data_IF_924473595330
#
_entry.id   IF_924473595330
#
_cell.length_a   1.000
_cell.length_b   1.000
_cell.length_c   1.000
_cell.angle_alpha   90.00
_cell.angle_beta   90.00
_cell.angle_gamma   90.00
#
_symmetry.space_group_name_H-M   'P 1'
#
loop_
_entity.id
_entity.type
_entity.pdbx_description
1 polymer ?
#
# COMPACT_ATOMS: atom_id res chain seq x y z
N UNK A 1 23.80 -7.63 24.61
CA UNK A 1 22.83 -8.39 23.45
C UNK A 1 22.70 -7.54 22.71
N UNK A 2 23.21 -7.86 20.83
CA UNK A 2 22.53 -7.21 20.02
C UNK A 2 22.06 -6.58 19.23
N UNK A 3 20.75 -6.32 19.19
CA UNK A 3 19.83 -5.91 18.29
C UNK A 3 20.40 -4.92 16.92
N UNK A 4 19.97 -5.80 16.42
CA UNK A 4 20.62 -5.19 14.54
C UNK A 4 18.90 -4.47 14.09
N UNK A 5 19.33 -3.46 13.27
CA UNK A 5 18.25 -2.12 12.91
C UNK A 5 17.13 -3.29 11.60
N UNK A 6 18.38 -4.24 11.38
CA UNK A 6 17.23 -5.06 9.78
C UNK A 6 16.05 -5.66 10.81
N UNK A 7 16.43 -5.97 12.14
CA UNK A 7 15.58 -7.20 13.05
C UNK A 7 14.01 -6.21 13.17
N UNK A 8 14.46 -4.98 13.89
CA UNK A 8 13.17 -3.84 14.07
C UNK A 8 12.27 -3.74 12.67
N UNK A 9 12.99 -3.40 11.47
CA UNK A 9 12.30 -2.94 10.32
C UNK A 9 11.49 -3.91 9.70
N UNK A 10 12.59 -5.58 9.69
CA UNK A 10 11.74 -6.28 9.01
C UNK A 10 10.56 -7.07 9.77
N UNK A 11 10.50 -6.71 11.42
CA UNK A 11 9.59 -7.25 12.47
C UNK A 11 8.38 -6.51 12.28
N UNK A 12 7.47 -6.96 12.84
CA UNK A 12 6.23 -6.42 13.55
C UNK A 12 5.91 -6.23 14.52
N UNK A 13 5.76 -5.24 15.09
CA UNK A 13 5.47 -4.96 16.57
C UNK A 13 4.06 -4.91 17.25
N UNK A 14 4.05 -5.88 18.50
CA UNK A 14 2.64 -5.25 19.20
C UNK A 14 2.79 -4.33 20.33
N UNK A 15 2.22 -3.44 20.45
CA UNK A 15 3.27 -1.94 21.46
C UNK A 15 1.92 -2.19 22.57
N UNK A 16 2.70 -2.30 23.83
CA UNK A 16 1.55 -2.21 25.31
C UNK A 16 2.40 -1.56 26.05
N UNK A 17 1.80 -1.66 27.34
CA UNK A 17 2.32 -1.80 29.05
C UNK A 17 2.67 -2.82 29.48
N UNK A 18 3.63 -3.44 30.40
CA UNK A 18 3.47 -4.11 31.01
C UNK A 18 2.32 -5.14 32.04
N UNK A 19 1.49 -4.14 32.53
CA UNK A 19 0.04 -4.59 33.10
C UNK A 19 -1.02 -4.83 31.71
N UNK A 20 -0.28 -5.16 30.66
CA UNK A 20 -1.65 -5.62 29.42
C UNK A 20 -2.31 -4.61 28.62
N UNK A 21 -2.11 -3.74 29.14
CA UNK A 21 -3.02 -2.51 28.40
C UNK A 21 -2.27 -2.33 27.23
N UNK A 22 -2.90 -2.99 26.13
CA UNK A 22 -2.61 -2.62 24.61
C UNK A 22 -2.45 -1.02 24.51
N UNK A 23 -1.57 -0.92 23.72
CA UNK A 23 -1.19 0.87 22.91
C UNK A 23 -1.48 0.45 21.59
N UNK A 24 -0.97 0.13 20.71
CA UNK A 24 -0.91 -0.30 19.40
C UNK A 24 -1.03 -1.84 18.65
N UNK A 25 -1.90 -2.42 18.12
CA UNK A 25 -1.97 -3.78 17.77
C UNK A 25 -0.77 -4.15 17.08
N UNK A 26 -0.44 -3.08 16.28
CA UNK A 26 0.60 -2.90 14.67
C UNK A 26 1.84 -1.84 15.12
N UNK A 27 2.94 -2.18 15.68
CA UNK A 27 3.87 -1.00 15.07
C UNK A 27 4.84 -1.68 14.09
N UNK A 28 4.98 -0.90 13.13
CA UNK A 28 6.59 -0.61 12.22
C UNK A 28 7.63 0.44 12.52
N UNK A 29 8.73 -0.30 12.78
CA UNK A 29 10.31 0.95 12.50
C UNK A 29 10.34 1.20 11.12
N UNK A 30 10.10 2.18 10.71
CA UNK A 30 10.71 2.86 9.01
C UNK A 30 11.47 2.84 9.10
N UNK A 31 12.46 2.53 7.79
CA UNK A 31 13.82 3.16 7.75
C UNK A 31 14.48 4.79 7.98
N UNK A 32 13.14 5.45 8.00
CA UNK A 32 13.53 7.15 7.93
C UNK A 32 13.31 7.40 9.33
N UNK A 33 13.24 6.35 10.24
CA UNK A 33 13.50 6.95 11.72
C UNK A 33 12.09 6.87 12.31
N UNK A 34 10.99 7.12 11.80
CA UNK A 34 9.66 6.74 11.81
C UNK A 34 8.90 5.69 12.45
N UNK A 35 8.14 6.12 13.14
CA UNK A 35 7.03 5.17 13.83
C UNK A 35 5.56 5.05 12.86
N UNK A 36 5.51 3.69 12.53
CA UNK A 36 4.21 3.68 11.64
C UNK A 36 3.05 2.29 12.60
N UNK A 37 1.83 2.37 11.78
CA UNK A 37 1.04 1.68 12.29
C UNK A 37 0.77 2.11 13.76
N UNK A 38 1.02 3.44 14.75
CA UNK A 38 0.77 4.11 15.72
C UNK A 38 1.14 5.52 15.52
N UNK A 39 0.53 6.44 16.02
CA UNK A 39 0.98 7.80 15.84
C UNK A 39 0.76 8.76 17.07
N UNK A 40 1.91 8.77 17.56
CA UNK A 40 1.23 9.48 19.01
C UNK A 40 2.91 10.50 19.19
N UNK A 41 2.41 11.39 20.12
CA UNK A 41 3.53 12.82 19.76
C UNK A 41 4.99 11.96 20.59
N UNK A 42 4.52 11.04 21.69
CA UNK A 42 5.56 10.78 22.69
C UNK A 42 6.85 9.60 21.65
N UNK A 43 5.83 8.88 20.84
CA UNK A 43 6.98 7.91 20.09
C UNK A 43 6.82 7.95 18.97
N UNK A 44 6.62 9.30 18.35
CA UNK A 44 6.54 9.73 16.91
C UNK A 44 7.76 9.29 15.93
N UNK A 45 9.18 8.96 16.61
CA UNK A 45 10.46 9.04 15.89
C UNK A 45 10.86 7.95 16.96
N UNK A 46 11.54 6.85 16.06
CA UNK A 46 12.13 5.53 16.93
C UNK A 46 14.14 5.78 16.62
N UNK A 47 14.84 5.37 17.09
CA UNK A 47 16.39 5.06 16.96
C UNK A 47 16.80 4.30 17.43
N UNK A 48 17.82 3.68 16.66
CA UNK A 48 18.76 2.13 17.58
C UNK A 48 20.48 3.41 17.80
N UNK A 49 20.41 3.68 19.10
CA UNK A 49 21.44 4.21 19.32
C UNK A 49 22.63 3.36 20.39
N UNK A 50 23.84 3.25 20.69
CA UNK A 50 24.48 1.96 21.26
C UNK A 50 23.90 0.70 21.65
N UNK A 51 22.84 -0.31 20.41
CA UNK A 51 22.29 -1.19 20.44
C UNK A 51 21.08 -0.77 21.72
N UNK A 52 20.52 -0.10 21.99
CA UNK A 52 19.58 0.62 22.57
C UNK A 52 18.68 0.96 21.83
N UNK A 53 17.37 0.94 21.63
CA UNK A 53 15.98 1.36 20.96
C UNK A 53 15.45 1.75 21.98
N UNK A 54 15.35 3.78 21.36
CA UNK A 54 14.77 4.47 21.89
C UNK A 54 13.52 5.32 21.04
N UNK A 55 12.57 5.12 21.60
CA UNK A 55 11.14 6.21 21.57
C UNK A 55 11.58 7.52 21.73
N UNK A 56 10.98 8.48 20.74
CA UNK A 56 11.37 9.67 20.89
C UNK A 56 10.10 10.46 20.50
N UNK A 57 9.75 11.42 20.79
CA UNK A 57 8.90 12.63 20.19
C UNK A 57 9.25 13.49 19.58
N UNK A 58 8.41 14.19 19.17
CA UNK A 58 9.03 15.02 17.57
C UNK A 58 9.96 15.98 17.82
N UNK A 59 10.43 16.66 19.14
CA UNK A 59 11.43 17.12 19.40
C UNK A 59 12.63 15.95 19.74
N UNK A 60 12.87 15.33 18.93
CA UNK A 60 14.14 14.24 19.10
C UNK A 60 14.17 13.69 20.67
N UNK A 61 13.69 13.61 21.57
CA UNK A 61 13.80 13.92 23.28
C UNK A 61 13.23 12.44 23.51
N UNK A 62 14.43 11.53 24.14
CA UNK A 62 13.99 9.90 23.91
C UNK A 62 12.76 9.88 25.34
N UNK A 63 11.32 9.26 25.43
CA UNK A 63 10.63 9.23 25.58
C UNK A 63 10.77 7.88 26.43
N UNK A 64 10.58 6.64 25.82
CA UNK A 64 11.08 5.54 26.08
C UNK A 64 12.57 4.91 25.96
N UNK A 65 13.25 4.44 26.99
CA UNK A 65 14.38 3.35 26.01
C UNK A 65 14.49 1.74 26.55
N UNK A 66 14.56 0.73 25.69
CA UNK A 66 14.35 0.01 25.98
C UNK A 66 15.32 -0.79 25.89
N UNK A 67 15.96 -1.48 27.50
CA UNK A 67 16.60 -1.79 28.27
C UNK A 67 16.83 -3.13 28.21
N UNK A 68 16.09 -3.76 28.09
CA UNK A 68 15.37 -5.25 28.53
C UNK A 68 15.05 -5.71 26.87
N UNK A 69 15.76 -6.92 26.60
CA UNK A 69 15.39 -7.59 25.26
C UNK A 69 15.76 -9.19 25.62
N UNK A 70 14.59 -9.92 25.04
CA UNK A 70 14.45 -11.12 24.88
C UNK A 70 14.83 -12.17 23.42
N UNK A 71 15.52 -12.69 23.32
CA UNK A 71 16.16 -13.11 22.00
C UNK A 71 15.81 -14.33 21.52
N UNK A 72 14.98 -14.78 20.63
CA UNK A 72 14.80 -16.49 19.41
C UNK A 72 15.78 -16.65 18.47
N UNK A 73 15.53 -17.65 17.85
CA UNK A 73 16.37 -18.05 16.35
C UNK A 73 15.87 -16.86 15.38
N UNK A 74 14.98 -16.11 15.68
CA UNK A 74 14.34 -15.00 14.47
C UNK A 74 14.75 -13.29 14.74
N UNK A 75 15.66 -13.29 16.34
CA UNK A 75 16.34 -12.14 16.37
C UNK A 75 15.25 -11.56 17.70
N UNK A 76 15.74 -10.62 18.21
CA UNK A 76 14.76 -9.66 19.43
C UNK A 76 13.10 -10.04 19.12
N UNK A 77 12.64 -10.78 20.23
CA UNK A 77 10.92 -11.16 20.37
C UNK A 77 10.27 -10.52 21.19
N UNK A 78 11.01 -9.97 22.13
CA UNK A 78 10.52 -9.16 23.45
C UNK A 78 11.24 -8.50 23.86
N UNK A 79 11.09 -6.59 23.62
CA UNK A 79 11.69 -5.69 24.72
C UNK A 79 11.27 -5.04 25.33
N UNK A 80 11.60 -4.51 27.04
CA UNK A 80 10.86 -3.73 27.63
C UNK A 80 11.77 -2.44 27.73
N UNK A 81 11.15 -1.29 28.22
CA UNK A 81 11.42 0.05 28.27
C UNK A 81 10.87 1.01 29.17
N UNK A 82 11.45 1.42 30.29
CA UNK A 82 10.53 2.27 30.99
C UNK A 82 10.36 3.33 30.67
N UNK A 83 9.67 4.33 30.99
CA UNK A 83 9.51 5.21 30.15
C UNK A 83 9.98 6.68 31.00
N UNK A 84 10.96 7.76 30.01
CA UNK A 84 11.36 8.95 30.52
C UNK A 84 10.21 9.62 30.98
N UNK A 85 9.43 9.59 30.56
CA UNK A 85 8.09 10.70 30.89
C UNK A 85 7.28 10.24 31.74
N UNK A 86 7.14 9.12 32.20
CA UNK A 86 6.13 8.88 33.39
C UNK A 86 7.07 7.37 34.13
N UNK A 87 7.36 7.49 34.75
CA UNK A 87 8.88 6.42 35.40
C UNK A 87 7.69 4.79 35.96
N UNK A 88 6.71 5.26 36.06
CA UNK A 88 5.59 3.83 36.18
C UNK A 88 4.94 3.02 35.16
N UNK A 89 5.47 3.52 34.25
CA UNK A 89 5.15 3.42 32.60
C UNK A 89 6.03 2.08 32.24
N UNK A 90 5.82 0.91 32.26
CA UNK A 90 7.03 -0.09 31.61
C UNK A 90 6.26 -0.54 30.19
N UNK A 91 6.71 -0.02 28.85
CA UNK A 91 6.54 -0.19 27.54
C UNK A 91 7.17 -1.74 27.23
N UNK A 92 5.84 -2.12 26.45
CA UNK A 92 6.69 -3.51 25.98
C UNK A 92 6.23 -3.79 24.42
N UNK A 93 7.39 -4.13 23.78
CA UNK A 93 7.17 -4.25 22.47
C UNK A 93 7.40 -6.04 22.43
N UNK A 94 6.52 -6.63 21.79
CA UNK A 94 6.29 -7.77 21.58
C UNK A 94 6.16 -8.33 19.84
N UNK A 95 7.03 -9.35 19.28
CA UNK A 95 7.48 -9.35 17.93
C UNK A 95 5.93 -9.94 17.46
N UNK A 96 5.50 -9.87 16.23
CA UNK A 96 4.02 -9.98 15.88
C UNK A 96 4.31 -10.46 14.49
N UNK A 97 3.17 -10.88 13.66
CA UNK A 97 3.11 -10.95 12.40
C UNK A 97 1.62 -9.67 12.32
N UNK A 98 2.05 -9.29 10.93
CA UNK A 98 1.39 -8.51 10.26
C UNK A 98 -0.25 -8.97 10.40
N UNK A 99 -1.82 -8.90 11.01
CA UNK A 99 -2.87 -9.31 11.16
C UNK A 99 -3.21 -9.26 9.61
N UNK A 100 -3.88 -10.52 9.06
CA UNK A 100 -4.61 -10.57 7.82
C UNK A 100 -6.50 -10.75 7.41
N UNK A 101 -6.97 -10.84 6.23
CA UNK A 101 -8.65 -11.55 6.43
C UNK A 101 -8.55 -12.58 7.27
N UNK A 102 -7.18 -13.51 7.36
CA UNK A 102 -7.21 -14.62 7.63
C UNK A 102 -7.78 -14.51 9.57
N UNK A 103 -7.23 -13.99 10.09
CA UNK A 103 -7.22 -13.71 11.29
C UNK A 103 -8.79 -13.32 11.98
N UNK A 104 -10.14 -12.96 11.32
CA UNK A 104 -10.97 -13.26 10.82
C UNK A 104 -11.71 -14.14 10.40
N UNK A 105 -11.18 -15.26 9.80
CA UNK A 105 -11.66 -16.42 9.62
C UNK A 105 -11.88 -16.30 7.93
N UNK A 106 -11.48 -15.06 6.89
CA UNK A 106 -11.53 -15.40 5.15
C UNK A 106 -10.22 -16.44 4.89
N UNK A 107 -10.39 -17.05 3.93
CA UNK A 107 -9.61 -17.68 3.15
C UNK A 107 -9.05 -17.17 1.68
N UNK A 108 -8.09 -17.58 0.91
CA UNK A 108 -7.96 -17.22 -0.20
C UNK A 108 -7.84 -18.88 -1.03
N UNK A 109 -7.84 -18.90 -2.38
CA UNK A 109 -7.88 -20.08 -2.70
C UNK A 109 -6.26 -20.50 -2.63
N UNK A 110 -5.96 -21.70 -2.48
CA UNK A 110 -4.58 -21.82 -2.28
C UNK A 110 -3.74 -21.82 -3.73
N UNK A 111 -4.45 -21.82 -5.34
CA UNK A 111 -3.64 -21.07 -6.19
C UNK A 111 -2.61 -20.16 -6.11
N UNK A 112 -1.28 -20.53 -6.77
CA UNK A 112 -0.13 -20.10 -7.00
C UNK A 112 -0.07 -19.28 -8.28
N UNK A 113 0.34 -18.07 -8.50
CA UNK A 113 0.18 -17.35 -9.74
C UNK A 113 1.38 -17.82 -10.38
N UNK A 114 1.14 -18.50 -11.59
CA UNK A 114 1.93 -19.44 -12.84
C UNK A 114 1.76 -18.26 -13.63
N UNK A 115 3.28 -17.92 -14.51
CA UNK A 115 3.48 -16.62 -15.17
C UNK A 115 3.68 -17.36 -16.38
N UNK A 116 2.90 -16.66 -17.29
CA UNK A 116 3.39 -16.69 -18.76
C UNK A 116 3.92 -15.49 -19.33
N UNK A 117 4.95 -15.46 -19.73
CA UNK A 117 6.09 -14.45 -20.61
C UNK A 117 5.43 -14.38 -22.74
N UNK A 118 4.41 -13.30 -22.32
CA UNK A 118 3.63 -13.13 -23.89
C UNK A 118 4.85 -12.58 -25.21
N UNK A 119 5.44 -11.45 -23.91
CA UNK A 119 6.70 -10.90 -25.06
C UNK A 119 8.03 -10.90 -23.97
N UNK A 120 8.94 -11.53 -24.61
CA UNK A 120 10.68 -11.21 -24.17
C UNK A 120 10.45 -9.67 -23.90
N UNK A 121 11.11 -9.29 -22.37
CA UNK A 121 11.24 -8.01 -21.64
C UNK A 121 12.51 -7.86 -22.32
N UNK A 122 12.83 -6.47 -22.96
CA UNK A 122 13.78 -5.66 -23.52
C UNK A 122 15.13 -5.80 -22.97
N UNK A 123 16.30 -5.76 -23.05
CA UNK A 123 17.45 -5.64 -23.04
C UNK A 123 17.22 -4.50 -21.89
N UNK A 124 17.09 -3.90 -21.43
CA UNK A 124 16.94 -3.30 -20.01
C UNK A 124 15.04 -3.30 -19.78
N UNK A 125 14.91 -4.15 -18.53
CA UNK A 125 13.39 -4.36 -17.69
C UNK A 125 13.22 -2.44 -17.35
N UNK A 126 12.14 -2.02 -17.65
CA UNK A 126 11.22 -1.00 -17.29
C UNK A 126 11.37 -1.09 -15.57
N UNK A 127 11.47 0.18 -15.36
CA UNK A 127 11.48 0.28 -13.34
C UNK A 127 9.96 0.05 -13.20
N UNK A 128 8.87 0.46 -14.37
CA UNK A 128 7.85 0.54 -13.53
C UNK A 128 6.81 -0.43 -13.51
N UNK A 129 5.63 -0.62 -12.78
CA UNK A 129 4.74 -2.03 -13.36
C UNK A 129 3.10 -1.67 -13.26
N UNK A 130 2.43 -2.27 -13.99
CA UNK A 130 1.01 -2.18 -13.91
C UNK A 130 0.23 -3.47 -13.91
N UNK A 131 -0.24 -3.81 -12.20
CA UNK A 131 -0.73 -4.99 -12.03
C UNK A 131 -2.66 -4.53 -12.64
N UNK A 132 -2.56 -5.20 -13.34
CA UNK A 132 -4.02 -5.00 -13.54
C UNK A 132 -5.12 -6.79 -13.63
N UNK A 133 -5.84 -6.29 -12.87
CA UNK A 133 -6.67 -7.41 -12.30
C UNK A 133 -8.12 -7.06 -13.81
N UNK A 134 -7.85 -8.13 -14.55
CA UNK A 134 -8.38 -7.87 -15.88
C UNK A 134 -9.30 -9.24 -16.38
N UNK A 135 -10.22 -8.74 -16.97
CA UNK A 135 -11.83 -9.85 -17.51
C UNK A 135 -11.89 -9.18 -19.04
N UNK A 136 -12.66 -10.35 -19.90
CA UNK A 136 -13.42 -10.06 -21.37
C UNK A 136 -13.83 -8.32 -21.34
N UNK A 137 -14.26 -7.74 -20.52
CA UNK A 137 -15.05 -6.54 -20.05
C UNK A 137 -13.75 -5.65 -19.38
N UNK A 138 -12.33 -5.20 -19.80
CA UNK A 138 -11.56 -4.80 -19.10
C UNK A 138 -11.41 -3.87 -20.53
N UNK A 139 -11.13 -2.46 -20.47
CA UNK A 139 -10.88 -1.35 -20.73
C UNK A 139 -9.40 -1.10 -21.54
N UNK A 140 -8.33 -1.82 -20.88
CA UNK A 140 -7.10 -1.95 -21.05
C UNK A 140 -6.55 -1.82 -22.34
N UNK A 141 -7.51 -2.55 -23.31
CA UNK A 141 -7.14 -2.65 -24.63
C UNK A 141 -7.33 -1.50 -25.12
N UNK A 142 -8.02 -0.22 -24.70
CA UNK A 142 -8.38 0.86 -25.18
C UNK A 142 -7.17 2.16 -24.90
N UNK A 143 -6.53 1.22 -23.46
CA UNK A 143 -5.16 2.32 -23.26
C UNK A 143 -4.24 2.86 -24.34
N UNK A 144 -4.23 2.00 -25.04
CA UNK A 144 -3.04 2.87 -26.26
C UNK A 144 -3.49 3.80 -26.63
N UNK A 145 -2.60 4.79 -26.39
CA UNK A 145 -2.86 6.35 -26.89
C UNK A 145 -1.42 6.85 -26.31
N UNK A 146 -1.49 8.68 -26.90
CA UNK A 146 -0.93 9.44 -26.78
C UNK A 146 0.83 9.08 -27.05
N UNK A 147 1.17 7.81 -26.40
CA UNK A 147 2.19 7.47 -26.74
C UNK A 147 2.62 6.14 -27.52
N UNK A 148 3.85 6.10 -28.19
CA UNK A 148 4.33 4.58 -28.77
C UNK A 148 4.09 3.68 -27.15
N UNK A 149 4.48 1.98 -27.94
CA UNK A 149 4.93 1.19 -27.12
C UNK A 149 6.70 1.20 -26.39
N UNK A 150 7.32 1.73 -27.37
CA UNK A 150 8.89 2.19 -27.21
C UNK A 150 9.38 2.91 -26.24
N UNK A 151 7.84 3.72 -26.02
CA UNK A 151 8.18 5.20 -25.42
C UNK A 151 6.95 4.91 -23.61
N UNK A 152 6.95 3.71 -23.52
CA UNK A 152 6.59 3.00 -22.22
C UNK A 152 7.68 3.71 -21.46
N UNK A 153 7.03 3.61 -20.08
CA UNK A 153 8.27 3.81 -19.22
C UNK A 153 8.10 2.47 -17.72
N UNK A 154 7.22 1.63 -18.23
CA UNK A 154 6.03 1.18 -17.89
C UNK A 154 5.98 -0.70 -18.41
N UNK A 155 5.96 -2.00 -17.65
CA UNK A 155 5.81 -3.12 -18.00
C UNK A 155 4.12 -3.23 -17.30
N UNK A 156 3.15 -4.33 -17.79
CA UNK A 156 1.81 -4.40 -17.58
C UNK A 156 2.29 -6.44 -17.56
N UNK A 157 1.37 -6.40 -16.48
CA UNK A 157 1.34 -7.89 -15.72
C UNK A 157 -0.46 -7.76 -15.95
N UNK A 158 -0.74 -8.83 -16.42
CA UNK A 158 -2.42 -8.89 -16.73
C UNK A 158 -2.66 -10.12 -16.25
N UNK A 159 -3.51 -10.13 -14.39
CA UNK A 159 -4.39 -11.09 -13.73
C UNK A 159 -5.24 -10.69 -13.97
N UNK A 160 -5.72 -12.53 -15.27
CA UNK A 160 -7.04 -12.32 -15.78
C UNK A 160 -7.54 -13.17 -14.78
N UNK A 161 -9.14 -13.00 -14.49
CA UNK A 161 -10.21 -13.90 -13.95
C UNK A 161 -11.27 -13.69 -14.81
N UNK A 162 -11.13 -13.52 -16.18
CA UNK A 162 -12.46 -13.94 -16.96
C UNK A 162 -12.38 -15.77 -16.85
N UNK A 163 -13.24 -16.22 -17.12
CA UNK A 163 -13.11 -17.84 -16.72
C UNK A 163 -12.75 -18.56 -18.31
N UNK A 164 -12.61 -17.93 -19.43
CA UNK A 164 -11.73 -18.48 -20.35
C UNK A 164 -10.68 -17.55 -20.64
N UNK A 165 -9.75 -17.78 -21.12
CA UNK A 165 -8.30 -17.48 -21.45
C UNK A 165 -8.72 -16.50 -22.63
N UNK A 166 -7.87 -15.24 -22.97
CA UNK A 166 -8.25 -14.91 -24.24
C UNK A 166 -7.18 -15.55 -25.49
N UNK A 167 -7.48 -15.89 -26.48
CA UNK A 167 -6.82 -16.46 -27.36
C UNK A 167 -5.54 -15.65 -28.04
N UNK A 168 -5.30 -14.26 -27.59
CA UNK A 168 -4.56 -13.47 -27.67
C UNK A 168 -3.89 -12.82 -26.65
N UNK A 169 -3.03 -12.80 -26.03
CA UNK A 169 -2.17 -12.40 -24.64
C UNK A 169 -1.05 -11.71 -25.20
N UNK A 170 -0.39 -11.45 -26.14
CA UNK A 170 0.53 -10.95 -26.63
C UNK A 170 0.74 -9.48 -26.51
N UNK A 171 -0.55 -8.92 -25.90
CA UNK A 171 -0.16 -7.23 -25.47
C UNK A 171 0.19 -7.08 -24.05
N UNK A 172 0.67 -8.08 -23.29
CA UNK A 172 1.13 -7.45 -22.41
C UNK A 172 2.48 -8.17 -21.45
N UNK A 173 3.39 -7.85 -20.67
CA UNK A 173 4.61 -8.45 -20.44
C UNK A 173 4.95 -9.79 -19.40
N UNK A 174 3.31 -9.58 -18.59
CA UNK A 174 3.01 -11.04 -17.61
C UNK A 174 1.99 -11.26 -17.60
N UNK A 175 1.29 -12.54 -18.10
CA UNK A 175 0.15 -13.00 -17.97
C UNK A 175 0.34 -13.51 -16.71
N UNK A 176 -1.28 -13.83 -16.31
CA UNK A 176 -1.24 -15.18 -15.38
C UNK A 176 -2.91 -15.13 -15.26
N UNK A 177 -3.73 -16.54 -15.10
CA UNK A 177 -5.15 -16.92 -14.77
C UNK A 177 -5.45 -17.38 -13.17
N UNK A 178 -5.84 -16.16 -12.98
CA UNK A 178 -6.45 -16.28 -11.55
C UNK A 178 -8.00 -16.06 -11.54
N UNK A 179 -8.68 -17.11 -11.94
CA UNK A 179 -10.11 -17.06 -11.43
C UNK A 179 -10.89 -17.06 -10.52
N UNK A 180 -9.91 -17.50 -9.48
CA UNK A 180 -10.83 -17.73 -8.11
C UNK A 180 -10.44 -17.30 -6.95
N UNK A 181 -9.45 -15.96 -7.34
CA UNK A 181 -9.23 -14.95 -6.25
C UNK A 181 -10.03 -13.74 -6.53
N UNK A 182 -10.26 -12.93 -5.52
CA UNK A 182 -10.41 -11.82 -5.30
C UNK A 182 -9.09 -10.48 -5.65
N UNK A 183 -9.43 -9.07 -6.15
CA UNK A 183 -8.26 -8.46 -6.08
C UNK A 183 -7.22 -8.33 -5.38
N UNK A 184 -7.48 -7.85 -4.32
CA UNK A 184 -6.16 -7.67 -3.31
C UNK A 184 -5.53 -9.77 -3.21
N UNK A 185 -6.18 -10.62 -2.55
CA UNK A 185 -5.94 -11.94 -2.55
C UNK A 185 -5.42 -12.05 -3.61
N UNK A 186 -5.52 -12.34 -5.14
CA UNK A 186 -4.73 -12.29 -6.60
C UNK A 186 -3.59 -11.47 -6.22
N UNK A 187 -3.37 -10.16 -5.84
CA UNK A 187 -2.59 -9.45 -6.04
C UNK A 187 -0.87 -9.94 -4.72
N UNK A 188 -1.92 -10.13 -4.08
CA UNK A 188 -0.96 -10.48 -2.57
C UNK A 188 0.08 -11.80 -3.54
N UNK A 189 -0.55 -12.89 -4.37
CA UNK A 189 -0.42 -13.92 -4.68
C UNK A 189 1.55 -13.59 -5.76
N UNK A 190 1.05 -12.51 -6.54
CA UNK A 190 1.29 -12.01 -7.40
C UNK A 190 3.33 -11.21 -6.70
N UNK A 191 3.62 -11.36 -5.70
CA UNK A 191 4.26 -10.58 -4.83
C UNK A 191 5.03 -11.64 -3.61
N UNK A 192 4.66 -12.99 -4.20
CA UNK A 192 5.40 -13.91 -3.26
C UNK A 192 6.98 -14.56 -3.43
N UNK A 193 7.50 -14.81 -2.42
CA UNK A 193 8.62 -15.05 -3.13
C UNK A 193 8.94 -15.76 -4.23
N UNK A 194 9.81 -15.46 -4.90
CA UNK A 194 10.10 -16.50 -6.29
C UNK A 194 9.70 -15.38 -7.57
N UNK A 195 8.87 -14.59 -7.05
CA UNK A 195 7.88 -13.69 -8.08
C UNK A 195 8.71 -13.02 -8.96
N UNK A 196 8.84 -12.99 -10.38
CA UNK A 196 9.47 -11.52 -11.27
C UNK A 196 8.87 -10.40 -10.94
N UNK A 197 8.26 -10.33 -10.29
CA UNK A 197 7.39 -8.67 -9.91
C UNK A 197 7.90 -8.50 -9.01
N UNK A 198 8.50 -8.94 -8.34
CA UNK A 198 8.79 -8.50 -6.97
C UNK A 198 10.01 -6.93 -7.13
N UNK A 199 11.03 -7.01 -8.03
CA UNK A 199 11.77 -6.11 -8.47
C UNK A 199 11.73 -4.66 -9.22
N UNK A 200 9.97 -4.52 -9.62
CA UNK A 200 10.17 -3.42 -9.95
C UNK A 200 10.36 -2.29 -9.16
N UNK A 201 10.28 -1.25 -9.25
CA UNK A 201 10.66 0.02 -8.37
C UNK A 201 9.37 0.67 -8.26
N UNK A 202 8.35 0.89 -9.00
CA UNK A 202 6.91 1.40 -8.74
C UNK A 202 5.84 0.35 -9.33
N UNK A 203 4.27 0.47 -8.77
CA UNK A 203 3.47 -0.29 -8.94
C UNK A 203 2.29 0.30 -9.02
N UNK A 204 1.40 0.44 -10.06
CA UNK A 204 0.00 0.78 -10.29
C UNK A 204 -0.96 -0.22 -10.16
N UNK A 205 -1.36 -0.42 -9.60
CA UNK A 205 -2.98 -1.50 -9.09
C UNK A 205 -4.36 -0.76 -9.42
N UNK A 206 -4.47 -0.38 -10.89
CA UNK A 206 -5.95 -0.08 -11.26
C UNK A 206 -6.61 -0.95 -11.34
N UNK A 207 -8.07 -1.16 -11.17
CA UNK A 207 -8.76 -1.17 -11.74
C UNK A 207 -9.34 -1.51 -13.50
N UNK A 208 -10.31 -2.66 -13.53
CA UNK A 208 -10.70 -2.47 -15.06
C UNK A 208 -11.42 -2.41 -16.12
N UNK A 209 -12.50 -1.25 -15.53
CA UNK A 209 -13.03 -0.20 -15.65
C UNK A 209 -12.67 1.33 -15.96
N UNK A 210 -11.44 1.52 -15.65
CA UNK A 210 -10.44 2.64 -15.48
C UNK A 210 -10.43 2.93 -17.03
N UNK A 211 -10.70 4.41 -17.51
CA UNK A 211 -11.03 4.77 -18.88
C UNK A 211 -9.42 5.85 -18.80
N UNK A 212 -8.49 5.43 -19.15
CA UNK A 212 -7.34 6.56 -19.28
C UNK A 212 -5.90 6.00 -20.20
N UNK A 213 -5.00 6.58 -20.79
CA UNK A 213 -3.96 6.39 -22.06
C UNK A 213 -2.70 5.93 -21.33
N UNK A 214 -2.21 5.40 -22.07
CA UNK A 214 -0.22 5.26 -22.29
C UNK A 214 0.45 6.16 -21.29
N UNK A 215 -0.14 7.17 -22.11
CA UNK A 215 0.58 9.10 -21.82
C UNK A 215 0.19 8.80 -20.54
N UNK A 216 -1.09 9.03 -20.36
CA UNK A 216 -1.22 9.18 -18.26
C UNK A 216 -0.57 8.35 -17.58
N UNK A 217 -0.67 7.22 -18.08
CA UNK A 217 0.47 6.10 -17.22
C UNK A 217 1.57 6.61 -16.79
N UNK A 218 2.17 6.57 -18.15
CA UNK A 218 3.52 6.91 -17.75
C UNK A 218 4.28 8.53 -17.26
N UNK A 219 3.27 9.35 -17.27
CA UNK A 219 2.74 10.72 -16.70
C UNK A 219 2.90 10.16 -14.78
N UNK A 220 2.12 9.71 -14.92
CA UNK A 220 1.42 9.24 -13.61
C UNK A 220 2.91 8.39 -13.20
N UNK A 221 3.90 7.32 -13.53
CA UNK A 221 4.70 7.21 -13.32
C UNK A 221 6.17 8.23 -12.63
N UNK A 222 6.01 9.55 -13.73
CA UNK A 222 7.20 10.48 -13.69
C UNK A 222 7.08 11.67 -12.42
N UNK A 223 5.44 11.98 -12.23
CA UNK A 223 4.80 12.27 -11.56
C UNK A 223 5.21 12.01 -10.15
N UNK A 224 5.05 10.16 -9.59
CA UNK A 224 5.30 9.70 -8.53
C UNK A 224 6.23 9.79 -8.04
N UNK A 225 7.53 9.21 -9.00
CA UNK A 225 8.98 9.91 -8.82
C UNK A 225 9.34 10.66 -7.95
N UNK A 226 9.11 12.03 -8.98
CA UNK A 226 9.16 13.67 -8.82
C UNK A 226 8.86 13.92 -7.48
N UNK A 227 7.73 13.48 -6.95
CA UNK A 227 7.02 13.82 -5.81
C UNK A 227 7.47 13.07 -4.71
N UNK A 228 8.20 12.09 -4.54
CA UNK A 228 8.97 11.18 -3.52
C UNK A 228 8.13 10.37 -2.90
N UNK A 229 6.96 10.22 -3.33
CA UNK A 229 5.89 9.57 -2.81
C UNK A 229 5.80 8.29 -2.49
N UNK A 230 5.32 7.58 -1.49
CA UNK A 230 5.17 6.12 -1.14
C UNK A 230 3.79 5.67 -1.85
N UNK A 231 2.67 6.04 -1.87
CA UNK A 231 1.81 6.10 -2.12
C UNK A 231 0.95 7.07 -2.77
N UNK A 232 0.57 6.79 -4.12
CA UNK A 232 -0.65 8.22 -4.87
C UNK A 232 -1.73 7.17 -5.59
N UNK A 233 -2.43 8.27 -6.27
CA UNK A 233 -3.20 8.05 -7.34
C UNK A 233 -3.36 8.88 -7.95
N UNK A 234 -3.56 8.67 -8.98
CA UNK A 234 -4.13 9.64 -10.03
C UNK A 234 -5.66 10.09 -10.06
N UNK A 235 -6.04 11.62 -9.77
CA UNK A 235 -7.43 11.95 -9.64
C UNK A 235 -8.74 11.49 -10.45
N UNK A 236 -9.38 11.46 -10.04
CA UNK A 236 -10.99 10.84 -10.91
C UNK A 236 -11.39 11.97 -11.45
N UNK A 237 -12.06 11.81 -12.80
CA UNK A 237 -12.95 12.76 -13.93
C UNK A 237 -13.74 13.22 -12.93
N UNK A 238 -14.54 14.22 -12.38
CA UNK A 238 -15.45 14.43 -11.55
C UNK A 238 -17.04 14.21 -11.84
N UNK A 239 -17.26 13.92 -13.00
CA UNK A 239 -18.15 13.42 -13.89
C UNK A 239 -18.43 12.01 -14.43
N UNK A 240 -17.54 11.39 -13.57
CA UNK A 240 -17.54 9.68 -13.29
C UNK A 240 -17.68 9.22 -12.26
N UNK A 241 -17.30 8.08 -12.31
CA UNK A 241 -18.56 7.43 -10.48
C UNK A 241 -17.20 7.83 -9.56
N UNK A 242 -17.37 8.59 -9.04
CA UNK A 242 -16.37 8.66 -7.77
C UNK A 242 -17.21 8.46 -6.45
N UNK A 243 -16.42 7.46 -5.68
CA UNK A 243 -17.03 7.40 -4.33
C UNK A 243 -16.79 8.38 -3.28
N UNK A 244 -15.24 8.41 -3.30
CA UNK A 244 -15.02 9.20 -1.89
C UNK A 244 -14.14 10.78 -2.89
N UNK A 245 -15.02 11.87 -2.58
CA UNK A 245 -15.30 12.73 -3.31
C UNK A 245 -13.65 13.20 -2.96
N UNK A 246 -13.16 13.52 -1.70
CA UNK A 246 -11.09 13.70 -2.10
C UNK A 246 -10.28 13.24 -3.41
N UNK A 247 -11.00 12.14 -4.06
CA UNK A 247 -10.20 11.77 -5.01
C UNK A 247 -10.70 12.21 -6.23
N UNK A 248 -11.72 12.84 -6.08
CA UNK A 248 -12.18 14.09 -7.64
C UNK A 248 -11.39 14.74 -7.75
N UNK A 249 -11.32 15.01 -8.89
CA UNK A 249 -10.51 15.98 -9.60
C UNK A 249 -10.38 17.62 -9.02
N UNK A 250 -9.39 18.11 -8.82
CA UNK A 250 -9.30 19.46 -8.61
C UNK A 250 -8.60 20.27 -9.35
N UNK A 251 -9.15 21.23 -10.53
CA UNK A 251 -8.07 21.81 -11.03
C UNK A 251 -7.15 22.81 -11.00
N UNK A 252 -7.19 23.16 -9.73
CA UNK A 252 -6.42 24.43 -8.79
C UNK A 252 -5.23 23.83 -9.18
N UNK A 253 -4.96 22.70 -8.57
CA UNK A 253 -4.13 21.62 -7.96
C UNK A 253 -3.29 20.91 -9.03
N UNK A 254 -1.92 20.66 -9.19
CA UNK A 254 -1.15 19.69 -9.42
C UNK A 254 -1.17 18.52 -8.58
N UNK A 255 -1.05 18.74 -7.45
CA UNK A 255 -1.54 17.43 -6.86
C UNK A 255 -2.03 17.71 -5.07
N UNK A 256 -2.51 17.32 -4.58
CA UNK A 256 -3.13 17.53 -2.80
C UNK A 256 -2.22 15.73 -2.61
N UNK A 257 -1.84 16.51 -0.65
CA UNK A 257 -0.61 15.70 -0.23
C UNK A 257 -2.26 15.20 0.76
N UNK A 258 -2.88 13.65 0.77
CA UNK A 258 -3.45 13.57 1.69
C UNK A 258 -3.36 12.28 2.59
N UNK A 259 -4.17 11.99 3.90
CA UNK A 259 -3.88 10.25 4.38
C UNK A 259 -4.81 9.46 3.36
N UNK A 260 -5.26 9.68 2.08
CA UNK A 260 -6.15 8.60 1.96
C UNK A 260 -5.87 8.18 0.09
N UNK A 261 -5.49 7.21 -0.43
CA UNK A 261 -5.56 6.58 -1.89
C UNK A 261 -6.55 5.35 -1.88
N UNK A 262 -7.72 5.91 -2.61
CA UNK A 262 -8.68 4.87 -2.89
C UNK A 262 -8.02 3.58 -3.46
N UNK A 263 -8.50 2.17 -3.03
CA UNK A 263 -7.81 0.60 -3.24
C UNK A 263 -8.35 0.37 -4.75
N UNK A 264 -9.14 1.31 -5.25
CA UNK A 264 -9.13 1.43 -7.12
C UNK A 264 -8.47 1.73 -8.07
N UNK A 265 -7.18 2.89 -7.78
CA UNK A 265 -6.52 2.66 -8.52
C UNK A 265 -4.56 3.05 -7.39
N UNK A 266 -4.52 2.46 -6.94
CA UNK A 266 -3.45 3.04 -6.23
C UNK A 266 -1.82 2.48 -6.76
N UNK A 267 -0.93 3.99 -6.76
CA UNK A 267 0.60 3.82 -6.89
C UNK A 267 1.38 3.50 -5.58
N UNK A 268 1.86 2.42 -5.41
CA UNK A 268 2.52 2.10 -4.73
C UNK A 268 4.22 2.53 -5.16
N UNK A 269 5.58 2.57 -4.22
CA UNK A 269 6.72 2.16 -4.36
C UNK A 269 7.08 0.61 -3.71
N UNK A 270 7.83 -0.06 -4.22
CA UNK A 270 8.34 -1.90 -3.83
C UNK A 270 8.09 -1.52 -2.58
N UNK A 271 8.79 -1.04 -1.70
CA UNK A 271 9.18 -0.78 -0.17
C UNK A 271 7.80 -0.55 0.41
N UNK A 272 7.00 0.69 0.34
CA UNK A 272 5.40 0.73 0.37
C UNK A 272 4.54 -0.12 0.17
N UNK A 273 4.53 -0.64 -0.50
CA UNK A 273 4.17 -2.33 -1.32
C UNK A 273 4.39 -3.02 -0.39
N UNK A 274 5.91 -3.56 -0.12
CA UNK A 274 6.28 -4.66 0.80
C UNK A 274 5.61 -4.48 2.08
N UNK A 275 5.35 -3.55 2.08
CA UNK A 275 4.88 -3.00 3.84
C UNK A 275 3.45 -3.43 4.09
N UNK A 276 2.53 -3.03 2.97
CA UNK A 276 0.90 -3.09 3.20
C UNK A 276 0.60 -4.76 2.52
N UNK A 277 1.83 -5.45 1.73
CA UNK A 277 1.25 -6.51 1.17
C UNK A 277 0.25 -8.02 1.85
N UNK A 278 1.22 -7.95 3.15
CA UNK A 278 0.01 -8.57 4.45
C UNK A 278 -0.60 -8.27 4.71
N UNK A 279 -1.62 -7.02 4.27
CA UNK A 279 -3.04 -6.57 4.49
C UNK A 279 -3.90 -7.30 3.22
N UNK A 280 -3.43 -8.00 2.09
CA UNK A 280 -3.98 -8.07 1.31
C UNK A 280 -4.38 -9.61 0.67
N UNK A 281 -3.63 -10.45 1.95
CA UNK A 281 -4.11 -11.77 2.13
C UNK A 281 -5.31 -11.89 2.32
N UNK A 282 -5.50 -12.67 1.68
CA UNK A 282 -6.83 -13.08 1.63
C UNK A 282 -8.09 -12.46 1.49
N UNK A 283 -8.01 -10.91 1.29
CA UNK A 283 -8.66 -10.39 1.40
C UNK A 283 -10.19 -10.57 0.22
N UNK A 284 -11.24 -10.51 0.54
CA UNK A 284 -12.43 -10.43 -0.56
C UNK A 284 -12.58 -9.44 -0.92
N UNK A 285 -12.66 -8.44 -0.32
CA UNK A 285 -13.20 -7.15 -0.81
C UNK A 285 -12.40 -5.91 -0.91
N UNK A 286 -11.66 -6.02 -0.20
CA UNK A 286 -10.41 -5.03 0.11
C UNK A 286 -11.03 -3.72 1.29
N UNK A 287 -12.41 -3.92 1.28
CA UNK A 287 -12.91 -2.47 1.71
C UNK A 287 -12.20 -2.15 3.62
N UNK A 288 -11.78 -0.92 3.46
CA UNK A 288 -10.74 -0.58 4.86
C UNK A 288 -9.18 -0.52 4.49
N UNK A 289 -8.72 -1.39 3.14
CA UNK A 289 -7.27 -1.79 2.93
C UNK A 289 -6.58 -0.26 2.57
N UNK A 290 -7.53 0.91 2.30
CA UNK A 290 -7.25 2.13 1.44
C UNK A 290 -7.10 3.44 2.87
N UNK A 291 -7.85 2.60 4.23
CA UNK A 291 -7.61 3.57 5.30
C UNK A 291 -6.17 2.83 6.08
N UNK A 292 -5.80 2.21 6.11
CA UNK A 292 -4.85 1.40 6.64
C UNK A 292 -3.39 1.61 6.33
N UNK A 293 -3.30 2.17 5.11
CA UNK A 293 -1.82 2.00 4.47
C UNK A 293 -1.23 3.29 4.93
N UNK A 294 -2.23 4.81 4.95
CA UNK A 294 -1.56 5.21 5.62
C UNK A 294 -0.71 5.76 7.27
N UNK A 295 -2.12 4.91 7.89
CA UNK A 295 -1.23 4.91 9.74
C UNK A 295 -0.34 3.59 9.59
N UNK A 296 -0.24 2.63 8.44
CA UNK A 296 0.84 1.66 8.54
C UNK A 296 2.60 2.32 7.93
N UNK A 297 2.08 3.66 7.57
CA UNK A 297 3.42 4.16 6.77
C UNK A 297 3.60 5.62 7.56
N UNK A 298 3.10 5.25 8.93
CA UNK A 298 3.22 6.46 9.80
C UNK A 298 2.58 7.83 9.34
N UNK A 299 1.76 7.46 8.21
CA UNK A 299 1.31 9.38 8.11
C UNK A 299 1.96 10.64 7.92
N UNK A 300 2.75 10.47 7.56
CA UNK A 300 4.18 11.44 7.30
C UNK A 300 3.78 12.01 5.79
N UNK A 301 3.06 13.88 6.58
CA UNK A 301 2.88 14.30 5.64
C UNK A 301 3.50 14.36 3.88
N UNK A 302 3.06 14.63 2.90
CA UNK A 302 3.66 14.92 2.02
C UNK A 302 4.35 13.36 1.10
N UNK A 303 3.90 12.38 1.50
CA UNK A 303 4.25 11.18 1.38
C UNK A 303 3.46 10.06 0.59
N UNK A 304 2.14 11.11 0.83
CA UNK A 304 0.59 10.51 -0.15
C UNK A 304 0.13 11.38 -0.74
N UNK A 305 -0.47 11.26 -1.83
CA UNK A 305 -1.20 12.48 -2.56
C UNK A 305 -2.31 11.42 -3.70
N UNK A 306 -3.23 12.21 -3.71
CA UNK A 306 -3.86 12.52 -5.03
C UNK A 306 -2.99 13.42 -6.33
N UNK A 307 -3.06 12.76 -7.58
CA UNK A 307 -2.51 13.55 -8.28
C UNK A 307 -3.32 14.45 -9.34
N UNK A 308 -3.87 15.37 -8.97
CA UNK A 308 -4.54 16.09 -10.04
C UNK A 308 -4.46 16.41 -11.35
N UNK A 309 -3.29 16.76 -11.59
CA UNK A 309 -2.43 16.92 -12.87
C UNK A 309 -2.82 15.42 -14.22
N UNK A 310 -3.59 14.21 -13.77
CA UNK A 310 -4.44 13.04 -14.62
C UNK A 310 -5.61 13.31 -14.05
N UNK A 311 -6.40 12.76 -14.59
CA UNK A 311 -7.87 12.34 -14.23
C UNK A 311 -7.90 11.03 -14.76
N UNK A 312 -8.37 10.13 -14.17
CA UNK A 312 -8.74 9.00 -14.89
C UNK A 312 -10.77 8.46 -14.69
N UNK A 313 -11.29 8.35 -15.60
CA UNK A 313 -12.83 8.10 -16.03
C UNK A 313 -13.06 6.53 -15.16
N UNK A 314 -13.68 6.94 -14.15
CA UNK A 314 -14.10 5.98 -13.44
C UNK A 314 -15.81 5.18 -14.60
N UNK A 315 -15.60 3.88 -15.28
CA UNK A 315 -16.61 4.18 -15.75
C UNK A 315 -17.45 3.00 -15.57
N UNK A 316 -17.91 2.37 -14.43
CA UNK A 316 -18.87 1.72 -13.75
C UNK A 316 -19.26 1.86 -12.57
N UNK A 317 -20.08 1.55 -12.18
CA UNK A 317 -20.44 2.40 -10.78
C UNK A 317 -20.17 0.55 -9.58
N UNK A 318 -19.50 1.25 -8.81
CA UNK A 318 -19.33 0.85 -7.66
C UNK A 318 -20.39 -0.90 -7.86
N UNK A 319 -19.78 -2.09 -7.81
CA UNK A 319 -20.09 -3.54 -8.33
C UNK A 319 -21.52 -3.70 -7.69
N UNK A 320 -22.50 -4.20 -8.37
CA UNK A 320 -23.84 -4.54 -7.75
C UNK A 320 -23.27 -6.10 -7.16
N UNK A 321 -22.58 -6.70 -7.41
CA UNK A 321 -22.13 -8.23 -7.74
C UNK A 321 -21.20 -8.49 -6.56
N UNK A 322 -21.52 -7.79 -5.36
CA UNK A 322 -20.81 -8.31 -3.87
C UNK A 322 -21.16 -8.16 -2.65
N UNK A 323 -21.54 -8.59 -1.91
CA UNK A 323 -21.98 -8.20 -0.46
C UNK A 323 -22.08 -7.54 0.34
N UNK A 324 -22.44 -6.01 0.38
CA UNK A 324 -21.73 -4.70 0.55
C UNK A 324 -22.04 -4.58 1.99
N UNK A 325 -22.69 -5.61 2.41
CA UNK A 325 -22.92 -6.15 4.18
C UNK A 325 -21.66 -6.77 4.84
N UNK A 326 -21.22 -8.04 4.04
CA UNK A 326 -19.87 -8.43 4.39
C UNK A 326 -18.70 -7.29 3.72
N UNK A 327 -18.59 -7.07 2.78
CA UNK A 327 -17.46 -5.93 2.67
C UNK A 327 -17.70 -4.89 3.85
N UNK A 328 -18.57 -4.41 4.55
CA UNK A 328 -18.61 -3.46 5.64
C UNK A 328 -17.89 -4.17 6.74
N UNK A 329 -18.59 -5.43 6.73
CA UNK A 329 -17.67 -6.49 8.10
C UNK A 329 -16.21 -6.71 7.88
N UNK A 330 -16.05 -7.05 6.71
CA UNK A 330 -14.48 -7.16 6.54
C UNK A 330 -13.99 -5.64 6.57
N UNK A 331 -14.36 -4.43 6.57
CA UNK A 331 -13.87 -3.37 7.04
C UNK A 331 -13.76 -3.36 8.73
N UNK A 332 -15.26 -3.22 9.08
CA UNK A 332 -14.86 -3.37 10.67
C UNK A 332 -13.56 -4.42 11.44
N UNK A 333 -13.60 -5.30 10.75
CA UNK A 333 -13.01 -6.90 10.98
C UNK A 333 -11.33 -6.39 11.40
N UNK A 334 -11.07 -6.02 9.66
CA UNK A 334 -9.86 -5.60 9.33
C UNK A 334 -9.52 -4.02 10.43
N UNK A 335 -9.97 -3.08 10.32
CA UNK A 335 -10.05 -1.99 11.18
C UNK A 335 -9.67 -2.27 12.64
N UNK A 336 -10.83 -3.05 13.29
CA UNK A 336 -10.19 -3.64 14.62
C UNK A 336 -8.81 -3.98 15.12
N UNK A 337 -8.67 -4.97 13.89
CA UNK A 337 -7.24 -5.52 13.90
C UNK A 337 -6.37 -5.06 13.78
N UNK A 338 -6.22 -3.91 13.70
CA UNK A 338 -5.23 -2.37 13.20
C UNK A 338 -5.71 -1.42 14.12
N UNK A 339 -6.57 -1.71 14.93
CA UNK A 339 -7.00 -0.28 15.89
C UNK A 339 -6.64 0.87 14.86
N UNK A 340 -7.66 0.79 13.49
CA UNK A 340 -7.61 2.15 12.43
C UNK A 340 -8.77 2.70 12.93
N UNK A 341 -8.96 3.99 12.16
CA UNK A 341 -10.54 4.71 11.60
C UNK A 341 -9.76 5.37 10.92
N UNK A 342 -10.92 5.21 9.89
CA UNK A 342 -11.19 6.10 8.48
C UNK A 342 -10.37 7.57 8.38
N UNK A 343 -9.69 8.02 7.74
CA UNK A 343 -8.74 9.54 7.86
C UNK A 343 -8.89 10.07 6.20
N UNK A 344 -9.17 11.32 6.41
CA UNK A 344 -9.39 12.00 5.06
C UNK A 344 -8.55 13.24 5.09
N UNK A 345 -7.84 12.97 5.94
CA UNK A 345 -6.70 14.29 6.44
C UNK A 345 -6.06 14.76 4.75
N UNK A 346 -6.40 16.11 4.56
CA UNK A 346 -5.66 17.05 3.69
C UNK A 346 -4.27 17.87 4.26
N UNK A 347 -3.25 17.47 3.67
CA UNK A 347 -1.93 18.52 4.11
C UNK A 347 -1.65 19.40 3.08
N UNK A 348 -2.52 20.02 2.63
CA UNK A 348 -2.20 20.95 1.52
C UNK A 348 -2.09 19.94 -0.22
N UNK A 349 -1.35 21.22 -0.87
CA UNK A 349 -0.98 20.56 -2.39
C UNK A 349 -0.24 21.76 -3.03
N UNK A 350 0.12 21.02 -4.13
CA UNK A 350 0.71 21.61 -5.10
C UNK A 350 -0.07 22.58 -5.74
N UNK A 351 -0.39 23.66 -5.98
CA UNK A 351 -1.59 24.56 -6.60
C UNK A 351 -0.76 24.39 -8.47
N UNK A 352 -1.35 24.53 -9.73
CA UNK A 352 -0.82 24.32 -10.81
C UNK A 352 -0.30 26.24 -10.79
N UNK A 353 0.47 26.55 -11.74
CA UNK A 353 1.28 27.39 -12.22
C UNK A 353 0.09 28.08 -13.23
N UNK A 354 -0.24 27.23 -13.82
CA UNK A 354 -1.20 28.06 -14.79
C UNK A 354 -1.81 26.49 -15.05
N UNK A 355 -3.59 27.39 -15.72
CA UNK A 355 -4.29 26.39 -16.21
C UNK A 355 -3.79 25.56 -17.71
N UNK A 356 -3.68 24.90 -18.11
CA UNK A 356 -3.86 23.96 -19.10
C UNK A 356 -5.36 24.70 -19.46
N UNK A 357 -5.76 25.68 -20.25
CA UNK A 357 -7.03 25.68 -20.94
C UNK A 357 -7.52 24.66 -21.74
#
# INVERSE_FOLDING_TARGET
MKIEESDLLSSTWKFSRENGQLIAPVLKFLPDGIVGGYIHSFERVWSLEDNTLRFKNIYGQTTTEFDECIIDSDGPYLLKGRSRVDPSVVHVLERSRMPSARDFGQSASPDVAEFTMPRELGAKRRRNLVVLRANEQSLHSQWPANIADADRNWDLCVSWYGKEVPADISGCEYFTHQPNDRKFSAIYKLFLEGSPLRDYDNIYMPDDDLMTSWGDINKLFNIFRMGNFDLAQPSLVPTSYVTHPITAQNPDFFLRYTSFVELMCPVFTRDFLQLCLPTFEASISGFGLDHLWSSIGGRVPGRIAIIDDIAVAHTRPANKNYNVIAAIMEENAISGLYNSSKSYETFGGIQRPYAFG
#
